data_IF_729829936300
#
_entry.id   IF_729829936300
#
_cell.length_a   1.000
_cell.length_b   1.000
_cell.length_c   1.000
_cell.angle_alpha   90.00
_cell.angle_beta   90.00
_cell.angle_gamma   90.00
#
_symmetry.space_group_name_H-M   'P 1'
#
loop_
_entity.id
_entity.type
_entity.pdbx_description
1 polymer ?
#
# COMPACT_ATOMS: atom_id res chain seq x y z
N UNK A 1 -15.92 -29.24 -48.46
CA UNK A 1 -15.35 -27.60 -48.40
C UNK A 1 -15.27 -27.50 -46.61
N UNK A 2 -14.84 -27.81 -46.01
CA UNK A 2 -14.75 -27.60 -44.44
C UNK A 2 -13.78 -25.93 -44.08
N UNK A 3 -15.00 -25.47 -43.45
CA UNK A 3 -14.65 -23.87 -42.76
C UNK A 3 -13.80 -23.69 -41.95
N UNK A 4 -12.85 -23.79 -41.99
CA UNK A 4 -11.91 -23.58 -41.00
C UNK A 4 -12.31 -22.76 -39.64
N UNK A 5 -12.65 -22.73 -38.17
CA UNK A 5 -13.19 -21.65 -37.64
C UNK A 5 -12.01 -20.52 -37.42
N UNK A 6 -12.10 -19.20 -37.03
CA UNK A 6 -10.84 -18.64 -36.81
C UNK A 6 -10.36 -18.83 -35.56
N UNK A 7 -9.24 -19.62 -35.58
CA UNK A 7 -9.10 -19.55 -34.20
C UNK A 7 -8.30 -18.02 -33.71
N UNK A 8 -8.87 -17.91 -32.51
CA UNK A 8 -8.45 -16.43 -31.70
C UNK A 8 -7.27 -16.90 -31.32
N UNK A 9 -5.81 -16.01 -32.18
CA UNK A 9 -4.97 -15.67 -31.69
C UNK A 9 -5.40 -14.97 -30.02
N UNK A 10 -4.47 -15.38 -28.91
CA UNK A 10 -4.48 -15.01 -28.02
C UNK A 10 -3.07 -14.05 -27.91
N UNK A 11 -3.80 -12.41 -28.77
CA UNK A 11 -2.53 -11.86 -28.79
C UNK A 11 -1.24 -11.89 -27.31
N UNK A 12 -0.34 -12.44 -27.39
CA UNK A 12 0.34 -12.51 -26.50
C UNK A 12 0.70 -10.70 -25.69
N UNK A 13 0.32 -10.21 -24.58
CA UNK A 13 0.30 -8.86 -24.22
C UNK A 13 2.20 -9.00 -23.67
N UNK A 14 2.84 -8.67 -24.10
CA UNK A 14 4.46 -8.41 -24.11
C UNK A 14 4.37 -7.54 -22.58
N UNK A 15 4.82 -7.91 -21.63
CA UNK A 15 4.98 -7.29 -20.43
C UNK A 15 5.19 -5.55 -20.77
N UNK A 16 4.80 -4.82 -19.57
CA UNK A 16 5.22 -3.22 -20.19
C UNK A 16 6.54 -3.15 -18.88
N UNK A 17 7.99 -2.09 -20.25
CA UNK A 17 8.83 -2.13 -19.66
C UNK A 17 8.62 -1.63 -18.51
N UNK A 18 9.90 -1.84 -17.70
CA UNK A 18 10.04 -0.95 -16.29
C UNK A 18 10.67 0.21 -16.48
N UNK A 19 10.49 1.80 -15.55
CA UNK A 19 10.70 2.87 -15.63
C UNK A 19 12.37 2.77 -15.23
N UNK A 20 12.90 3.50 -16.26
CA UNK A 20 14.27 3.34 -16.65
C UNK A 20 15.16 4.53 -15.78
N UNK A 21 14.35 5.35 -15.01
CA UNK A 21 14.91 6.52 -13.81
C UNK A 21 15.84 5.80 -13.47
N UNK A 22 17.15 6.27 -13.08
CA UNK A 22 18.71 6.13 -12.77
C UNK A 22 17.81 6.09 -10.82
N UNK A 23 17.45 7.19 -10.17
CA UNK A 23 16.80 6.81 -9.05
C UNK A 23 15.93 5.68 -8.72
N UNK A 24 15.35 4.84 -9.44
CA UNK A 24 14.61 3.51 -9.28
C UNK A 24 15.34 2.85 -9.37
N UNK A 25 16.47 2.60 -10.27
CA UNK A 25 17.41 1.75 -10.46
C UNK A 25 18.49 1.53 -8.99
N UNK A 26 18.17 2.20 -7.86
CA UNK A 26 19.29 1.92 -6.61
C UNK A 26 18.02 1.17 -5.82
N UNK A 27 16.83 1.00 -6.10
CA UNK A 27 15.87 0.45 -5.21
C UNK A 27 16.37 -1.35 -4.77
N UNK A 28 15.81 -2.24 -4.13
CA UNK A 28 16.27 -3.24 -4.60
C UNK A 28 15.12 -4.04 -5.37
N UNK A 29 14.26 -3.50 -5.36
CA UNK A 29 13.26 -3.65 -6.66
C UNK A 29 12.80 -2.92 -8.02
N UNK A 30 13.97 -2.14 -8.52
CA UNK A 30 13.46 -1.02 -9.43
C UNK A 30 12.10 -1.31 -10.22
N UNK A 31 11.33 -2.54 -10.14
CA UNK A 31 10.02 -2.50 -11.06
C UNK A 31 8.72 -2.18 -10.40
N UNK A 32 8.94 -2.02 -9.20
CA UNK A 32 7.77 -1.21 -8.01
C UNK A 32 7.58 0.35 -8.21
N UNK A 33 8.10 0.89 -9.07
CA UNK A 33 7.99 2.29 -9.11
C UNK A 33 7.96 2.75 -10.56
N UNK A 34 7.13 4.01 -10.96
CA UNK A 34 7.40 4.87 -12.10
C UNK A 34 7.00 5.48 -12.32
N UNK A 35 7.89 6.70 -12.41
CA UNK A 35 7.96 8.36 -12.66
C UNK A 35 6.20 8.75 -13.43
N UNK A 36 6.19 9.87 -13.53
CA UNK A 36 4.85 10.59 -14.10
C UNK A 36 5.14 10.66 -15.56
N UNK A 37 6.44 11.13 -15.99
CA UNK A 37 6.64 10.69 -16.98
C UNK A 37 6.76 9.49 -17.71
N UNK A 38 7.23 8.45 -17.27
CA UNK A 38 6.81 7.14 -17.46
C UNK A 38 5.20 6.39 -18.03
N UNK A 39 4.47 7.41 -16.87
CA UNK A 39 3.24 7.05 -16.66
C UNK A 39 2.57 7.56 -18.01
N UNK A 40 2.65 8.55 -18.57
CA UNK A 40 2.63 9.76 -19.27
C UNK A 40 2.84 9.09 -21.13
N UNK A 41 3.86 8.78 -21.27
CA UNK A 41 4.44 7.70 -22.15
C UNK A 41 4.16 6.66 -22.49
N UNK A 42 2.96 5.93 -21.52
CA UNK A 42 2.47 4.59 -21.55
C UNK A 42 1.30 4.26 -20.91
N UNK A 43 0.58 5.63 -21.40
CA UNK A 43 -0.76 6.02 -21.31
C UNK A 43 -1.61 5.11 -21.95
N UNK A 44 -2.37 4.11 -21.62
CA UNK A 44 -3.89 3.30 -22.75
C UNK A 44 -2.31 2.70 -23.75
N UNK A 45 -1.51 2.30 -23.26
CA UNK A 45 -0.77 0.84 -23.75
C UNK A 45 -1.70 -0.52 -23.26
N UNK A 46 -2.00 -1.06 -24.39
CA UNK A 46 -2.65 -2.52 -24.38
C UNK A 46 -1.66 -3.30 -22.65
N UNK A 47 -2.41 -4.34 -21.59
CA UNK A 47 -1.20 -4.46 -20.67
C UNK A 47 -1.33 -3.30 -19.22
N UNK A 48 -1.48 -2.23 -19.61
CA UNK A 48 -1.32 -1.00 -18.49
C UNK A 48 -2.76 -1.08 -18.14
N UNK A 49 -3.02 -1.31 -17.12
CA UNK A 49 -4.26 -0.64 -16.21
C UNK A 49 -3.53 0.73 -15.26
N UNK A 50 -4.09 1.51 -15.36
CA UNK A 50 -3.85 2.54 -14.06
C UNK A 50 -5.30 2.64 -13.42
N UNK A 51 -5.21 2.44 -12.23
CA UNK A 51 -5.99 2.92 -10.94
C UNK A 51 -5.51 3.35 -9.89
N UNK A 52 -6.54 4.61 -9.54
CA UNK A 52 -6.97 5.84 -8.90
C UNK A 52 -7.82 5.05 -7.01
N UNK A 53 -6.83 5.24 -6.25
CA UNK A 53 -7.36 4.55 -5.20
C UNK A 53 -6.84 6.07 -4.18
N UNK A 54 -8.37 6.98 -3.57
CA UNK A 54 -8.09 7.59 -2.38
C UNK A 54 -8.24 7.72 -1.54
N UNK A 55 -8.09 8.34 -0.19
CA UNK A 55 -8.77 8.72 0.78
C UNK A 55 -10.41 9.27 0.34
N UNK A 56 -9.97 10.24 -0.01
CA UNK A 56 -11.28 10.56 -0.66
C UNK A 56 -12.33 10.32 -2.11
N UNK A 57 -12.87 9.25 -1.79
CA UNK A 57 -13.28 8.33 -3.19
C UNK A 57 -13.90 9.26 -4.28
N UNK A 58 -14.50 10.57 -4.05
CA UNK A 58 -14.70 11.50 -4.76
C UNK A 58 -13.70 12.34 -5.50
N UNK A 59 -12.55 12.44 -5.07
CA UNK A 59 -11.47 13.14 -5.74
C UNK A 59 -11.74 12.39 -7.34
N UNK A 60 -11.87 11.22 -7.46
CA UNK A 60 -11.94 10.97 -8.71
C UNK A 60 -12.61 11.21 -9.48
N UNK A 61 -13.68 12.05 -9.40
CA UNK A 61 -14.94 12.57 -10.21
C UNK A 61 -14.62 14.08 -10.39
N UNK A 62 -13.54 14.68 -9.05
CA UNK A 62 -13.17 16.09 -9.33
C UNK A 62 -12.16 16.10 -10.79
N UNK A 63 -11.56 15.13 -10.93
CA UNK A 63 -10.15 15.07 -12.45
C UNK A 63 -9.62 13.58 -11.84
N UNK A 64 -9.03 12.75 -12.84
CA UNK A 64 -8.49 11.94 -12.54
C UNK A 64 -7.12 11.91 -13.78
N UNK A 65 -6.25 10.82 -13.74
CA UNK A 65 -5.10 11.04 -14.79
C UNK A 65 -5.96 9.78 -16.04
N UNK A 66 -6.28 10.68 -17.04
CA UNK A 66 -6.86 10.06 -18.51
C UNK A 66 -5.87 8.50 -18.35
N UNK A 67 -7.47 7.62 -19.09
CA UNK A 67 -7.58 6.25 -18.31
C UNK A 67 -7.56 5.52 -17.49
N UNK A 68 -7.27 6.44 -16.08
CA UNK A 68 -7.30 5.80 -15.11
C UNK A 68 -8.62 4.97 -14.82
N UNK A 69 -8.84 4.46 -13.74
CA UNK A 69 -10.20 3.50 -13.11
C UNK A 69 -10.15 3.64 -11.99
N UNK A 70 -11.15 4.08 -11.37
CA UNK A 70 -11.47 4.43 -9.92
C UNK A 70 -11.71 2.73 -9.09
N UNK A 71 -10.92 2.73 -8.39
CA UNK A 71 -10.26 1.63 -7.10
C UNK A 71 -11.27 2.07 -5.55
N UNK A 72 -12.58 1.62 -5.05
CA UNK A 72 -13.32 2.01 -3.95
C UNK A 72 -12.35 1.61 -3.00
N UNK A 73 -11.32 1.57 -2.12
CA UNK A 73 -10.85 1.09 -0.59
C UNK A 73 -12.02 0.41 0.14
N UNK A 74 -12.86 1.02 0.55
CA UNK A 74 -14.16 0.68 1.30
C UNK A 74 -14.89 -0.65 0.92
N UNK A 75 -15.05 -0.25 -0.41
CA UNK A 75 -16.36 -1.02 -0.91
C UNK A 75 -15.93 -1.97 -1.88
N UNK A 76 -14.50 -1.86 -2.87
CA UNK A 76 -14.33 -3.08 -3.66
C UNK A 76 -13.20 -3.77 -2.73
N UNK A 77 -12.45 -3.60 -1.33
CA UNK A 77 -11.42 -4.20 -1.26
C UNK A 77 -11.45 -4.95 0.35
N UNK A 78 -12.67 -3.96 0.68
CA UNK A 78 -13.44 -4.60 2.07
C UNK A 78 -14.65 -5.39 2.32
N UNK A 79 -14.53 -6.20 3.01
CA UNK A 79 -15.95 -7.02 3.18
C UNK A 79 -16.79 -5.78 4.10
N UNK A 80 -17.88 -5.65 3.81
CA UNK A 80 -18.93 -4.67 4.22
C UNK A 80 -19.47 -5.41 5.65
N UNK A 81 -19.02 -6.20 6.11
CA UNK A 81 -20.01 -6.78 7.14
C UNK A 81 -18.63 -7.40 8.33
N UNK A 82 -18.14 -8.01 8.04
CA UNK A 82 -16.88 -8.41 8.91
C UNK A 82 -14.98 -7.85 8.52
N UNK A 83 -14.37 -6.67 9.78
CA UNK A 83 -13.46 -6.01 9.28
C UNK A 83 -12.55 -7.01 8.64
N UNK A 84 -12.59 -7.28 7.85
CA UNK A 84 -11.83 -8.15 6.96
C UNK A 84 -11.37 -7.57 5.19
N UNK A 85 -10.85 -8.32 4.67
CA UNK A 85 -10.83 -7.54 3.25
C UNK A 85 -11.53 -9.04 2.60
N UNK A 86 -12.23 -8.67 1.21
CA UNK A 86 -13.16 -9.32 0.50
C UNK A 86 -12.38 -10.81 0.27
N UNK A 87 -13.18 -11.72 -0.32
CA UNK A 87 -12.47 -12.87 -0.49
C UNK A 87 -11.92 -13.01 -2.04
N UNK A 88 -11.30 -14.26 -2.09
CA UNK A 88 -10.91 -14.54 -3.88
C UNK A 88 -11.93 -14.41 -4.53
N UNK A 89 -13.62 -14.47 -4.38
CA UNK A 89 -14.41 -14.82 -5.26
C UNK A 89 -14.60 -13.12 -5.77
N UNK A 90 -14.47 -12.44 -4.58
CA UNK A 90 -14.58 -10.93 -4.49
C UNK A 90 -13.38 -10.43 -5.30
N UNK A 91 -12.64 -10.39 -5.30
CA UNK A 91 -11.15 -10.27 -5.99
C UNK A 91 -11.13 -9.96 -7.12
N UNK A 92 -12.01 -11.57 -7.73
CA UNK A 92 -11.55 -12.17 -9.15
C UNK A 92 -12.88 -10.91 -9.39
N UNK A 93 -14.34 -10.69 -8.55
CA UNK A 93 -15.27 -10.24 -9.83
C UNK A 93 -14.60 -8.55 -10.00
N UNK A 94 -14.19 -7.87 -8.61
CA UNK A 94 -13.49 -6.74 -8.56
C UNK A 94 -12.52 -6.58 -9.84
N UNK A 95 -11.85 -7.35 -10.08
CA UNK A 95 -10.20 -7.38 -11.14
C UNK A 95 -11.57 -7.18 -12.51
N UNK A 96 -12.15 -8.25 -13.01
CA UNK A 96 -13.21 -8.71 -14.07
C UNK A 96 -14.17 -7.40 -14.26
N UNK A 97 -14.62 -6.81 -13.73
CA UNK A 97 -15.16 -5.60 -13.24
C UNK A 97 -14.43 -4.40 -14.03
N UNK A 98 -13.26 -4.39 -13.27
CA UNK A 98 -12.63 -3.10 -14.13
C UNK A 98 -11.29 -3.82 -15.13
N UNK A 99 -11.97 -5.02 -15.67
CA UNK A 99 -10.90 -5.03 -17.22
C UNK A 99 -9.65 -5.54 -17.12
N UNK A 100 -9.18 -5.85 -15.78
CA UNK A 100 -7.91 -6.45 -15.40
C UNK A 100 -7.20 -8.15 -15.73
N UNK A 101 -6.55 -8.45 -16.58
CA UNK A 101 -6.28 -9.63 -16.58
C UNK A 101 -5.30 -10.13 -15.42
N UNK A 102 -4.69 -11.40 -15.67
CA UNK A 102 -3.54 -11.63 -14.52
C UNK A 102 -2.33 -11.42 -14.68
N UNK A 103 -2.43 -11.03 -16.15
CA UNK A 103 -0.69 -10.54 -16.68
C UNK A 103 -0.35 -9.04 -16.64
N UNK A 104 -1.42 -8.56 -16.75
CA UNK A 104 -1.47 -7.22 -16.77
C UNK A 104 -0.56 -6.44 -15.72
N UNK A 105 -0.02 -5.00 -16.03
CA UNK A 105 0.48 -4.43 -15.16
C UNK A 105 -0.34 -3.47 -14.64
N UNK A 106 -0.69 -2.93 -13.32
CA UNK A 106 -1.00 -2.20 -12.49
C UNK A 106 -0.22 -0.97 -12.25
N UNK A 107 -0.62 0.08 -12.33
CA UNK A 107 0.10 1.06 -12.07
C UNK A 107 -1.17 1.55 -10.74
N UNK A 108 -0.97 2.24 -9.27
CA UNK A 108 -1.47 2.76 -8.50
C UNK A 108 -1.55 3.93 -8.39
N UNK A 109 -2.27 4.76 -8.36
CA UNK A 109 -1.91 5.95 -7.29
C UNK A 109 -3.00 6.50 -6.45
N UNK A 110 -2.65 7.91 -5.81
CA UNK A 110 -3.64 8.29 -5.13
C UNK A 110 -3.27 9.69 -4.29
N UNK A 111 -4.40 10.35 -3.54
CA UNK A 111 -3.76 11.26 -2.80
C UNK A 111 -3.24 11.08 -1.25
N UNK A 112 -2.74 11.73 -0.41
CA UNK A 112 -2.05 11.57 0.43
C UNK A 112 -0.90 11.06 0.33
N UNK A 113 0.35 11.73 -0.44
CA UNK A 113 1.42 10.71 -0.73
C UNK A 113 1.14 9.06 -1.19
N UNK A 114 0.07 8.60 -1.68
CA UNK A 114 -0.24 6.72 -1.52
C UNK A 114 -0.35 6.02 -1.13
N UNK A 115 -1.08 6.40 0.15
CA UNK A 115 -1.53 5.91 1.31
C UNK A 115 -2.36 4.60 0.78
N UNK A 116 -3.64 5.47 0.22
CA UNK A 116 -4.39 4.20 0.01
C UNK A 116 -4.24 3.49 -1.09
N UNK A 117 -3.42 4.12 -2.37
CA UNK A 117 -2.64 3.42 -3.39
C UNK A 117 -1.59 2.40 -2.99
N UNK A 118 -0.82 1.92 -2.13
CA UNK A 118 -0.07 1.67 -1.41
C UNK A 118 -0.80 0.60 -0.22
N UNK A 119 -2.22 0.91 -0.14
CA UNK A 119 -2.96 0.14 0.66
C UNK A 119 -3.61 -1.20 -0.15
N UNK A 120 -4.36 -0.38 -1.30
CA UNK A 120 -4.66 -1.37 -2.68
C UNK A 120 -3.42 -2.30 -2.74
N UNK A 121 -2.27 -1.47 -2.79
CA UNK A 121 -1.15 -2.71 -3.93
C UNK A 121 -0.76 -4.02 -2.52
N UNK A 122 -0.78 -3.23 -1.33
CA UNK A 122 -0.29 -4.68 -0.11
C UNK A 122 -1.81 -5.23 -0.40
N UNK A 123 -2.78 -5.22 -0.92
CA UNK A 123 -4.24 -5.77 -0.56
C UNK A 123 -3.98 -6.92 -2.42
N UNK A 124 -3.70 -6.25 -2.91
CA UNK A 124 -3.59 -7.15 -4.69
C UNK A 124 -2.38 -7.84 -4.30
N UNK A 125 -1.19 -7.77 -3.47
CA UNK A 125 0.15 -8.64 -3.25
C UNK A 125 -0.60 -9.84 -2.61
N UNK A 126 -1.90 -9.77 -1.65
CA UNK A 126 -2.15 -10.68 -0.87
C UNK A 126 -2.79 -12.34 -1.73
N UNK A 127 -3.73 -11.21 -2.90
CA UNK A 127 -3.72 -11.89 -3.84
C UNK A 127 -3.26 -12.56 -5.27
N UNK A 128 -1.81 -12.24 -4.52
CA UNK A 128 -0.86 -12.57 -5.62
C UNK A 128 -0.50 -12.04 -7.19
N UNK A 129 -1.20 -10.53 -7.42
CA UNK A 129 -0.72 -10.18 -8.83
C UNK A 129 0.23 -10.27 -8.52
N UNK A 130 1.36 -10.22 -9.80
CA UNK A 130 2.74 -9.79 -9.25
C UNK A 130 2.88 -8.48 -9.55
N UNK A 131 2.49 -7.87 -10.65
CA UNK A 131 3.19 -6.61 -11.62
C UNK A 131 2.36 -5.46 -11.17
N UNK A 132 2.35 -5.28 -9.78
CA UNK A 132 1.73 -3.87 -9.19
C UNK A 132 2.43 -2.63 -8.82
N UNK A 133 2.70 -1.73 -9.37
CA UNK A 133 3.50 -0.62 -9.41
C UNK A 133 2.98 0.39 -8.65
N UNK A 134 3.54 1.17 -7.85
CA UNK A 134 3.01 2.94 -7.34
C UNK A 134 3.62 3.67 -8.49
N UNK A 135 2.94 4.83 -8.70
CA UNK A 135 3.06 6.32 -9.34
C UNK A 135 4.07 7.00 -8.01
N UNK A 136 5.15 7.35 -8.35
CA UNK A 136 6.11 8.20 -7.55
C UNK A 136 5.79 9.72 -7.33
N UNK A 137 5.07 10.23 -5.97
CA UNK A 137 4.66 11.10 -6.15
C UNK A 137 3.08 11.79 -5.96
N UNK A 138 2.66 10.36 -6.19
CA UNK A 138 0.98 10.15 -6.87
C UNK A 138 0.34 11.67 -7.52
N UNK A 139 -0.95 11.30 -7.00
CA UNK A 139 -1.79 12.40 -7.50
C UNK A 139 -1.31 13.36 -7.95
N UNK A 140 -0.87 13.88 -6.33
CA UNK A 140 -0.36 15.47 -6.03
C UNK A 140 0.84 16.03 -6.85
N UNK A 141 1.44 15.30 -6.83
CA UNK A 141 3.18 15.38 -8.03
C UNK A 141 2.65 15.04 -9.71
N UNK A 142 1.76 14.35 -10.08
CA UNK A 142 1.01 14.40 -11.18
C UNK A 142 0.31 16.25 -11.31
N UNK A 143 -0.30 16.17 -10.53
CA UNK A 143 -1.12 18.14 -10.75
C UNK A 143 -0.04 19.03 -10.43
N UNK A 144 1.20 19.20 -9.46
CA UNK A 144 2.17 19.75 -9.41
C UNK A 144 3.00 19.88 -10.59
N UNK A 145 3.17 18.93 -11.42
CA UNK A 145 4.03 19.37 -12.59
C UNK A 145 3.08 19.59 -13.89
N UNK A 146 1.83 19.68 -13.66
CA UNK A 146 0.83 20.35 -15.13
C UNK A 146 0.04 19.44 -15.88
N UNK A 147 0.24 18.15 -15.32
CA UNK A 147 -0.20 17.36 -16.01
C UNK A 147 -1.47 17.11 -16.41
N UNK A 148 -1.83 16.55 -17.55
CA UNK A 148 -3.23 16.52 -18.13
C UNK A 148 -4.07 15.57 -16.54
N UNK A 149 -5.71 16.28 -16.59
CA UNK A 149 -6.62 15.97 -15.47
C UNK A 149 -7.54 15.40 -16.39
N UNK A 150 -8.46 14.49 -16.44
CA UNK A 150 -9.98 14.43 -17.51
C UNK A 150 -11.11 14.05 -16.21
N UNK A 151 -12.17 14.16 -16.52
CA UNK A 151 -13.66 13.71 -16.49
C UNK A 151 -14.01 12.49 -16.61
N UNK A 152 -13.08 12.11 -17.77
CA UNK A 152 -14.19 11.31 -18.57
C UNK A 152 -13.83 10.19 -18.29
N UNK A 153 -15.31 9.67 -17.68
CA UNK A 153 -15.30 7.83 -16.55
C UNK A 153 -14.92 7.23 -18.10
N UNK A 154 -14.03 5.89 -17.34
CA UNK A 154 -13.70 5.00 -18.10
C UNK A 154 -14.60 3.82 -18.28
N UNK A 155 -15.32 3.26 -19.19
CA UNK A 155 -16.12 1.76 -19.61
C UNK A 155 -15.19 0.76 -19.74
N UNK A 156 -14.50 -0.20 -18.69
CA UNK A 156 -13.45 -1.05 -19.06
C UNK A 156 -14.50 -2.55 -20.20
N UNK A 157 -13.89 -3.08 -20.77
CA UNK A 157 -14.55 -4.15 -21.19
C UNK A 157 -14.00 -5.52 -19.79
N UNK A 158 -15.03 -5.57 -19.08
CA UNK A 158 -15.22 -7.38 -18.52
C UNK A 158 -14.01 -8.06 -18.85
N UNK A 159 -13.38 -8.34 -18.01
CA UNK A 159 -12.15 -9.71 -18.52
C UNK A 159 -12.94 -10.98 -17.56
N UNK A 160 -11.89 -12.17 -17.48
CA UNK A 160 -12.18 -12.93 -16.56
C UNK A 160 -11.09 -13.55 -15.70
N UNK A 161 -11.15 -12.15 -14.75
CA UNK A 161 -10.03 -12.84 -13.58
C UNK A 161 -10.28 -13.78 -13.01
N UNK A 162 -8.45 -14.98 -13.06
CA UNK A 162 -9.25 -16.02 -12.49
C UNK A 162 -9.11 -15.99 -10.77
N UNK A 163 -10.02 -16.86 -9.91
CA UNK A 163 -10.33 -16.64 -8.79
C UNK A 163 -8.94 -17.74 -7.69
N UNK A 164 -8.16 -16.40 -6.78
CA UNK A 164 -6.90 -16.76 -5.92
C UNK A 164 -7.50 -16.34 -4.50
N UNK A 165 -7.22 -16.95 -3.85
CA UNK A 165 -7.42 -17.21 -2.56
C UNK A 165 -5.90 -16.45 -1.84
N UNK A 166 -6.44 -15.21 -1.59
CA UNK A 166 -5.22 -14.88 -0.05
C UNK A 166 -4.45 -15.66 0.28
N UNK A 167 -3.63 -15.12 0.40
CA UNK A 167 -2.07 -15.63 1.28
C UNK A 167 -1.82 -14.69 2.63
N UNK A 168 -2.30 -14.63 3.79
CA UNK A 168 -2.51 -13.63 5.10
C UNK A 168 -0.71 -13.98 5.73
N UNK A 169 -0.11 -14.94 5.41
CA UNK A 169 0.89 -15.78 6.10
C UNK A 169 2.24 -14.67 5.62
N UNK A 170 2.19 -14.35 4.80
CA UNK A 170 3.50 -13.92 4.14
C UNK A 170 3.73 -12.43 4.46
N UNK A 171 2.39 -11.72 4.37
CA UNK A 171 2.36 -10.35 4.36
C UNK A 171 1.83 -9.73 5.46
N UNK A 172 0.56 -10.36 5.94
CA UNK A 172 0.26 -9.77 7.34
C UNK A 172 0.59 -10.17 8.53
N UNK A 173 -0.07 -9.59 9.54
CA UNK A 173 0.85 -9.64 10.98
C UNK A 173 -0.60 -9.55 11.78
N UNK A 174 -0.94 -10.59 12.93
CA UNK A 174 -2.31 -10.68 13.36
C UNK A 174 -1.80 -10.54 14.39
N UNK A 175 -2.46 -10.10 15.98
CA UNK A 175 -2.31 -9.61 16.97
C UNK A 175 -1.28 -10.81 17.68
N UNK A 176 -1.47 -11.82 17.47
CA UNK A 176 -0.69 -13.07 18.07
C UNK A 176 0.85 -12.82 17.48
N UNK A 177 0.67 -12.99 16.36
CA UNK A 177 2.47 -12.50 15.58
C UNK A 177 3.02 -10.77 16.41
N UNK A 178 2.27 -9.85 16.17
CA UNK A 178 2.68 -8.70 17.37
C UNK A 178 3.44 -9.50 18.62
N UNK A 179 2.25 -10.22 19.21
CA UNK A 179 2.68 -10.82 20.61
C UNK A 179 3.69 -11.38 20.80
N UNK A 180 4.20 -12.33 19.73
CA UNK A 180 5.06 -13.31 19.27
C UNK A 180 6.05 -12.66 18.55
N UNK A 181 6.06 -11.46 18.30
CA UNK A 181 7.35 -10.44 17.89
C UNK A 181 8.24 -9.20 18.79
N UNK A 182 7.91 -9.10 19.97
CA UNK A 182 8.12 -8.49 21.15
C UNK A 182 9.81 -8.63 21.45
N UNK A 183 10.14 -7.64 21.10
CA UNK A 183 11.62 -7.20 21.12
C UNK A 183 12.65 -7.73 19.89
N UNK A 184 11.85 -7.60 19.01
CA UNK A 184 11.87 -7.86 17.29
C UNK A 184 11.19 -6.23 16.86
N UNK A 185 11.74 -5.94 15.64
CA UNK A 185 12.05 -5.16 14.70
C UNK A 185 10.15 -4.52 14.77
N UNK A 186 9.91 -3.62 15.16
CA UNK A 186 8.24 -3.53 15.17
C UNK A 186 8.11 -1.50 15.27
N UNK A 187 7.66 -1.32 14.26
CA UNK A 187 7.15 0.15 13.72
C UNK A 187 6.11 0.69 13.70
N UNK A 188 5.75 1.48 15.04
CA UNK A 188 4.90 2.90 14.73
C UNK A 188 4.96 3.66 13.61
N UNK A 189 4.39 4.09 12.44
CA UNK A 189 4.45 4.82 11.36
C UNK A 189 3.41 5.84 11.72
N UNK A 190 2.69 5.97 12.89
CA UNK A 190 1.35 7.42 13.49
C UNK A 190 2.64 8.26 13.51
N UNK A 191 1.94 9.41 13.80
CA UNK A 191 2.52 11.08 14.63
C UNK A 191 3.08 10.82 15.66
N UNK A 192 4.08 11.22 16.28
CA UNK A 192 4.70 11.35 17.72
C UNK A 192 3.73 11.98 18.47
N UNK A 193 2.58 11.95 18.25
CA UNK A 193 1.93 12.92 18.71
C UNK A 193 1.03 11.25 19.35
N UNK A 194 0.78 10.84 18.29
CA UNK A 194 -0.56 9.65 18.43
C UNK A 194 0.48 8.41 19.07
N UNK A 195 1.98 8.23 18.86
CA UNK A 195 2.75 7.30 19.63
C UNK A 195 2.90 7.51 21.00
N UNK A 196 3.00 9.03 21.54
CA UNK A 196 3.55 9.30 22.72
C UNK A 196 1.93 9.11 23.55
N UNK A 197 0.57 8.86 22.78
CA UNK A 197 -0.34 9.23 23.59
C UNK A 197 -1.15 10.33 23.81
N UNK A 198 -0.41 11.30 23.52
CA UNK A 198 -1.23 12.77 23.87
C UNK A 198 -2.46 12.87 22.94
N UNK A 199 -2.71 12.11 21.57
CA UNK A 199 -4.35 12.08 21.27
C UNK A 199 -4.01 10.76 20.97
N UNK A 200 -5.30 10.44 20.69
CA UNK A 200 -6.06 9.53 19.85
C UNK A 200 -5.83 8.89 18.57
N UNK A 201 -5.90 10.19 17.51
CA UNK A 201 -5.77 10.00 16.39
C UNK A 201 -5.54 11.50 15.44
N UNK A 202 -5.00 11.08 14.11
CA UNK A 202 -4.43 12.12 13.42
C UNK A 202 -5.18 13.34 13.66
N UNK A 203 -4.59 14.67 13.19
CA UNK A 203 -5.70 15.73 12.61
C UNK A 203 -6.80 15.92 12.18
N UNK A 204 -7.34 16.44 12.41
CA UNK A 204 -8.95 16.09 10.80
C UNK A 204 -9.32 14.59 11.10
N UNK A 205 -9.34 13.86 11.55
CA UNK A 205 -9.54 12.40 11.50
C UNK A 205 -10.60 12.33 12.77
N UNK A 206 -12.05 12.07 12.79
CA UNK A 206 -12.48 11.79 14.16
C UNK A 206 -12.42 10.72 15.12
N UNK A 207 -12.14 10.67 16.01
CA UNK A 207 -12.32 9.65 17.37
C UNK A 207 -12.61 8.31 16.76
N UNK A 208 -11.73 7.52 15.63
CA UNK A 208 -12.53 6.58 14.95
C UNK A 208 -11.03 5.11 15.93
N UNK A 209 -12.13 4.56 16.75
CA UNK A 209 -10.98 3.08 16.46
C UNK A 209 -10.25 2.31 17.95
N UNK A 210 -9.80 3.07 18.66
CA UNK A 210 -9.19 3.04 19.80
C UNK A 210 -9.67 3.62 20.98
N UNK A 211 -10.05 2.68 22.15
CA UNK A 211 -10.08 3.42 23.49
C UNK A 211 -9.10 3.57 24.23
N UNK A 212 -7.98 3.48 23.97
CA UNK A 212 -6.37 4.00 24.44
C UNK A 212 -5.66 4.92 23.64
N UNK A 213 -4.91 5.84 24.15
CA UNK A 213 -3.84 6.33 23.47
C UNK A 213 -2.43 5.41 23.46
N UNK A 214 -1.22 6.26 23.26
CA UNK A 214 -0.11 5.32 23.28
C UNK A 214 0.32 4.59 22.11
N UNK A 215 0.73 3.41 22.55
CA UNK A 215 1.81 2.36 21.71
C UNK A 215 1.60 1.31 22.02
N UNK A 216 2.14 0.38 20.70
CA UNK A 216 2.78 -1.05 21.49
C UNK A 216 3.98 -1.30 21.76
N UNK A 217 4.13 -1.46 22.99
CA UNK A 217 5.73 -1.73 23.39
C UNK A 217 6.59 -2.16 22.91
N UNK A 218 8.06 -2.07 22.53
CA UNK A 218 9.11 -1.62 22.25
C UNK A 218 9.01 -1.39 20.50
N UNK A 219 7.61 -0.93 19.75
CA UNK A 219 7.48 -0.34 18.83
C UNK A 219 8.56 0.95 18.76
N UNK A 220 9.22 1.18 18.02
CA UNK A 220 10.04 2.18 17.10
C UNK A 220 9.42 3.52 16.47
N UNK A 221 9.04 4.78 17.33
CA UNK A 221 8.24 5.94 16.10
C UNK A 221 9.13 6.11 15.00
N UNK A 222 8.45 5.58 13.90
CA UNK A 222 8.48 5.75 12.47
C UNK A 222 7.78 6.90 11.51
N UNK A 223 7.79 8.02 12.18
CA UNK A 223 6.29 8.07 10.87
C UNK A 223 6.72 8.16 9.78
N UNK A 224 5.22 7.57 8.52
CA UNK A 224 5.03 7.52 7.44
C UNK A 224 5.73 8.45 6.33
N UNK A 225 5.25 9.48 6.96
CA UNK A 225 6.46 10.42 5.89
C UNK A 225 7.51 11.07 6.05
N UNK A 226 8.48 10.15 6.58
CA UNK A 226 9.85 10.17 6.60
C UNK A 226 10.15 9.68 5.43
N UNK A 227 9.70 8.91 4.63
CA UNK A 227 9.67 8.00 3.71
C UNK A 227 9.54 9.15 2.19
N UNK A 228 8.90 10.96 2.48
CA UNK A 228 8.43 11.68 1.49
C UNK A 228 9.39 12.69 1.39
N UNK A 229 9.46 13.25 0.09
CA UNK A 229 9.92 14.51 -0.17
C UNK A 229 9.09 15.38 -0.29
N UNK A 230 9.05 16.88 -0.43
CA UNK A 230 8.22 17.75 -0.20
C UNK A 230 7.21 17.66 -1.07
N UNK A 231 8.16 16.76 -2.82
CA UNK A 231 7.18 16.60 -3.75
C UNK A 231 6.40 15.72 -3.87
N UNK A 232 6.09 14.81 -2.59
CA UNK A 232 5.24 13.86 -2.30
C UNK A 232 6.26 12.53 -2.84
N UNK A 233 7.16 12.84 -3.92
CA UNK A 233 7.60 11.44 -4.09
C UNK A 233 8.59 10.89 -3.13
N UNK A 234 8.49 9.37 -3.23
CA UNK A 234 10.01 8.76 -2.12
C UNK A 234 11.50 9.20 -2.73
N UNK A 235 11.60 9.43 -0.99
CA UNK A 235 13.33 9.91 -0.96
C UNK A 235 14.11 8.89 -1.53
N UNK A 236 15.24 8.90 -2.59
CA UNK A 236 16.37 8.46 -2.77
C UNK A 236 16.82 7.71 -1.50
N UNK A 237 17.52 6.34 -2.48
CA UNK A 237 17.84 5.11 -1.37
C UNK A 237 18.35 5.44 -0.32
N UNK A 238 19.75 6.51 -0.22
CA UNK A 238 20.38 7.11 0.74
C UNK A 238 19.79 7.45 2.19
N UNK A 239 18.98 8.34 1.36
CA UNK A 239 17.34 9.24 2.68
C UNK A 239 16.77 7.73 3.23
N UNK A 240 16.19 6.65 2.17
CA UNK A 240 15.98 5.86 2.97
C UNK A 240 16.51 5.23 3.96
N UNK A 241 18.02 4.99 3.61
CA UNK A 241 18.88 4.45 4.51
C UNK A 241 19.25 4.51 5.42
N UNK A 242 19.07 6.19 5.75
CA UNK A 242 18.99 7.56 6.88
C UNK A 242 18.29 6.64 7.80
N UNK A 243 16.67 6.86 7.37
CA UNK A 243 15.58 6.93 8.32
C UNK A 243 15.15 5.63 8.67
N UNK A 244 15.58 4.88 8.16
CA UNK A 244 14.98 2.77 8.25
C UNK A 244 15.96 2.15 8.81
N UNK A 245 17.29 2.07 8.65
CA UNK A 245 18.59 1.25 8.70
C UNK A 245 19.12 2.07 9.49
N UNK A 246 19.42 2.91 9.18
CA UNK A 246 20.19 3.87 10.87
C UNK A 246 19.51 4.39 11.85
N UNK A 247 18.38 5.27 11.24
CA UNK A 247 17.53 6.01 12.59
C UNK A 247 16.42 4.75 13.19
N UNK A 248 15.76 4.15 12.70
CA UNK A 248 15.22 3.20 13.21
C UNK A 248 15.63 1.71 13.39
N UNK A 249 17.08 1.61 13.70
CA UNK A 249 17.94 0.66 13.75
C UNK A 249 17.20 -0.55 12.88
N UNK A 250 17.06 -0.60 11.56
CA UNK A 250 17.04 -2.14 11.13
C UNK A 250 17.62 -2.73 10.05
N UNK A 251 19.23 -2.15 10.32
CA UNK A 251 20.48 -2.49 9.36
C UNK A 251 20.66 -3.97 10.10
N UNK A 252 21.01 -4.83 9.30
CA UNK A 252 20.69 -6.54 9.63
C UNK A 252 19.49 -7.19 9.98
N UNK A 253 17.97 -6.75 10.13
CA UNK A 253 17.06 -7.34 10.33
C UNK A 253 16.39 -7.75 9.48
N UNK A 254 16.48 -8.92 9.00
CA UNK A 254 15.37 -9.54 7.79
C UNK A 254 13.71 -9.61 8.35
N UNK A 255 13.06 -9.48 9.33
CA UNK A 255 11.35 -9.70 9.76
C UNK A 255 11.02 -8.23 10.51
N UNK A 256 10.52 -7.45 10.13
CA UNK A 256 10.10 -6.53 10.35
C UNK A 256 8.22 -6.16 10.34
N UNK A 257 7.56 -5.88 11.37
CA UNK A 257 6.36 -5.97 11.38
C UNK A 257 5.99 -4.11 11.50
N UNK A 258 5.01 -3.71 10.51
CA UNK A 258 5.00 -1.96 10.77
C UNK A 258 3.24 -2.16 10.71
N UNK A 259 2.70 -1.24 11.93
CA UNK A 259 1.27 -1.06 12.16
C UNK A 259 1.22 0.53 12.48
N UNK A 260 -0.09 1.20 11.68
CA UNK A 260 -0.64 2.31 11.95
C UNK A 260 -1.87 2.48 13.26
N UNK A 261 -3.04 3.16 11.85
CA UNK A 261 -4.18 3.45 12.36
C UNK A 261 -5.11 1.81 12.71
N UNK A 262 -5.34 1.49 11.04
CA UNK A 262 -6.29 0.58 10.14
C UNK A 262 -5.28 -0.19 9.35
N UNK A 263 -4.11 -0.01 8.77
CA UNK A 263 -3.36 -0.42 7.65
C UNK A 263 -2.90 0.27 6.96
N UNK A 264 -3.58 1.78 6.62
CA UNK A 264 -3.13 2.39 5.12
C UNK A 264 -2.00 3.07 5.17
N UNK A 265 -1.52 3.23 6.49
CA UNK A 265 -0.16 4.82 6.72
C UNK A 265 1.08 2.96 6.59
N UNK A 266 0.58 2.18 7.35
CA UNK A 266 2.00 1.18 7.12
C UNK A 266 2.02 0.34 6.12
N UNK A 267 0.76 0.01 5.04
CA UNK A 267 1.13 -0.35 3.67
C UNK A 267 2.05 0.59 3.19
N UNK A 268 2.12 1.87 2.72
CA UNK A 268 3.06 2.85 2.26
C UNK A 268 4.56 2.26 3.30
N UNK A 269 4.55 2.14 4.46
CA UNK A 269 5.87 1.99 4.97
C UNK A 269 6.50 0.62 4.56
N UNK A 270 5.14 -0.43 4.62
CA UNK A 270 5.85 -1.53 4.11
C UNK A 270 6.09 -1.94 2.69
N UNK A 271 5.39 -1.07 1.82
CA UNK A 271 6.05 -1.39 0.59
C UNK A 271 7.41 -0.29 0.39
N UNK A 272 8.43 0.56 1.32
CA UNK A 272 9.29 1.56 1.30
C UNK A 272 10.28 -0.18 1.71
N UNK A 273 10.21 -0.65 2.69
CA UNK A 273 10.62 -1.48 3.53
C UNK A 273 11.21 -2.81 2.44
N UNK A 274 10.17 -3.23 2.20
CA UNK A 274 10.12 -4.69 1.34
C UNK A 274 10.46 -4.27 -0.04
N UNK A 275 10.04 -3.20 -0.91
CA UNK A 275 10.77 -2.93 -2.80
C UNK A 275 11.45 -1.84 -2.45
N UNK A 276 11.24 -0.95 -1.51
CA UNK A 276 12.66 -0.15 -2.23
C UNK A 276 14.30 -0.40 -1.09
N UNK A 277 14.39 -0.66 0.54
CA UNK A 277 15.14 -1.54 0.91
C UNK A 277 15.51 -2.74 0.96
N UNK A 278 14.26 -3.84 0.66
CA UNK A 278 14.50 -5.01 0.37
C UNK A 278 14.69 -6.03 1.33
N UNK A 279 13.95 -5.44 2.66
CA UNK A 279 13.90 -6.20 3.88
C UNK A 279 13.36 -7.42 3.32
N UNK A 280 13.42 -8.73 3.63
CA UNK A 280 13.07 -10.33 3.52
C UNK A 280 12.20 -9.80 3.27
N UNK A 281 11.63 -10.25 4.81
CA UNK A 281 10.30 -10.06 5.53
C UNK A 281 9.39 -9.26 6.10
N UNK A 282 8.55 -8.45 5.49
CA UNK A 282 7.68 -7.41 6.51
C UNK A 282 6.47 -7.37 6.03
N UNK A 283 5.69 -7.17 7.41
CA UNK A 283 4.67 -7.50 8.12
C UNK A 283 3.64 -6.78 7.66
N UNK A 284 2.41 -6.29 7.73
CA UNK A 284 1.80 -4.85 7.96
C UNK A 284 0.82 -5.71 9.01
N UNK A 285 0.92 -5.31 9.93
CA UNK A 285 -0.51 -5.71 11.14
C UNK A 285 -1.44 -4.93 10.60
N UNK A 286 -2.53 -4.47 9.83
CA UNK A 286 -3.76 -3.99 9.46
C UNK A 286 -4.72 -3.19 11.05
N UNK A 287 -5.08 -4.76 11.66
CA UNK A 287 -5.24 -4.72 12.89
C UNK A 287 -5.27 -3.26 14.01
N UNK A 288 -3.75 -2.85 13.72
CA UNK A 288 -3.23 -1.52 14.15
C UNK A 288 -3.51 -1.40 15.46
N UNK A 289 -3.25 0.23 15.65
CA UNK A 289 -3.81 0.79 16.97
C UNK A 289 -5.26 0.45 17.20
N UNK A 290 -6.30 0.78 15.78
CA UNK A 290 -7.64 0.41 16.86
C UNK A 290 -8.05 -0.81 16.88
N UNK A 291 -7.24 -1.90 16.72
CA UNK A 291 -7.34 -2.91 17.34
C UNK A 291 -6.55 -3.45 18.79
N UNK A 292 -5.62 -2.50 18.68
CA UNK A 292 -4.63 -2.84 19.82
C UNK A 292 -5.02 -2.20 20.87
N UNK A 293 -5.56 -0.92 20.53
CA UNK A 293 -5.49 0.27 21.78
C UNK A 293 -7.02 -0.11 22.56
N UNK A 294 -7.90 -0.83 21.67
CA UNK A 294 -9.21 -0.98 22.22
C UNK A 294 -9.14 -2.69 22.91
N UNK A 295 -8.03 -3.67 22.71
CA UNK A 295 -8.02 -5.04 23.54
C UNK A 295 -7.74 -4.62 25.06
N UNK A 296 -8.81 -5.54 25.51
CA UNK A 296 -8.60 -5.60 27.32
C UNK A 296 -7.27 -6.51 27.75
N UNK A 297 -6.91 -5.53 28.53
CA UNK A 297 -5.44 -6.06 28.79
C UNK A 297 -4.37 -6.18 28.09
N UNK A 298 -4.01 -5.61 26.78
CA UNK A 298 -3.14 -5.27 25.51
C UNK A 298 -1.83 -4.92 26.65
N UNK A 299 -0.77 -4.61 26.47
CA UNK A 299 0.19 -3.78 26.97
C UNK A 299 0.09 -2.48 25.96
N UNK A 300 -0.04 -1.06 27.14
CA UNK A 300 0.23 0.06 26.40
C UNK A 300 1.30 0.89 26.78
N UNK A 301 2.50 1.36 26.09
CA UNK A 301 3.58 2.74 26.55
C UNK A 301 2.92 3.82 26.29
N UNK A 302 3.46 4.50 26.87
CA UNK A 302 3.06 5.89 27.14
C UNK A 302 4.51 6.74 26.65
N UNK A 303 4.02 7.68 26.59
CA UNK A 303 5.95 9.12 26.49
C UNK A 303 6.66 8.09 25.13
N UNK A 304 7.88 9.24 24.58
CA UNK A 304 8.62 8.76 23.23
C UNK A 304 9.47 8.03 23.13
N UNK A 305 9.67 6.91 24.21
CA UNK A 305 10.13 5.91 24.76
C UNK A 305 9.36 4.27 23.97
N UNK A 306 9.92 3.54 23.92
CA UNK A 306 9.78 1.96 22.98
C UNK A 306 8.94 1.56 24.36
N UNK A 307 9.26 1.80 25.46
CA UNK A 307 9.11 0.64 26.43
C UNK A 307 9.89 -0.73 26.54
N UNK A 308 9.53 -1.22 27.56
CA UNK A 308 10.30 -2.66 27.85
C UNK A 308 9.65 -3.57 27.05
N UNK A 309 10.20 -4.77 27.19
CA UNK A 309 9.33 -6.12 26.51
C UNK A 309 8.35 -6.08 27.93
N UNK A 310 7.16 -6.55 27.26
CA UNK A 310 6.16 -6.73 28.27
C UNK A 310 6.18 -8.36 28.86
N UNK A 311 5.87 -8.42 30.08
CA UNK A 311 5.86 -9.77 30.51
C UNK A 311 4.30 -10.35 30.30
N UNK A 312 3.91 -11.16 29.38
CA UNK A 312 2.62 -11.31 29.07
C UNK A 312 2.38 -12.25 30.11
N UNK A 313 1.03 -12.40 31.07
CA UNK A 313 0.57 -13.20 32.14
C UNK A 313 -0.72 -14.12 31.42
#
# INVERSE_FOLDING_TARGET
MDQLSPQFYKEITLPIDIDSSEKFRQYADPSALVSTKWLEENLGKPGLVLLESDEDVLLYQTGHIPTALKIDWHTDLNDQVTRDYIDGAGFSKVFSRLGVNREDTIVLYGDKSNWWAAYALWVFKLFGHEDVRLLDGGRDKWIAEGRELTKDEQKPTPSNYPVIERDDKKLRAFRDDVVSHFGKPLIDVRSPEEYAGDRLTAPGYPDEGATRAGHIPTAASVPWSKACNEDQSFKDLAGLEEVYLKGAKLAGHSDVIAYCRIGERSSHTWFVLKYLLGIETVRNYDGSWSEWGSLVKAPIALGGEPGPVPQLV
#
